data_IF_658991927926
#
_entry.id   IF_658991927926
#
_cell.length_a   1.000
_cell.length_b   1.000
_cell.length_c   1.000
_cell.angle_alpha   90.00
_cell.angle_beta   90.00
_cell.angle_gamma   90.00
#
_symmetry.space_group_name_H-M   'P 1'
#
loop_
_entity.id
_entity.type
_entity.pdbx_description
1 polymer ?
#
# COMPACT_ATOMS: atom_id res chain seq x y z
N UNK A 1 17.51 13.04 -1.53
CA UNK A 1 16.39 13.05 -2.74
C UNK A 1 16.31 14.31 -3.54
N UNK A 2 16.38 13.99 -4.62
CA UNK A 2 16.18 15.25 -5.87
C UNK A 2 14.70 14.85 -6.38
N UNK A 3 13.95 16.31 -6.70
CA UNK A 3 13.01 16.25 -7.88
C UNK A 3 13.42 16.50 -8.95
N UNK A 4 13.35 15.79 -10.05
CA UNK A 4 13.97 15.57 -11.31
C UNK A 4 12.75 15.67 -12.64
N UNK A 5 12.84 16.28 -13.49
CA UNK A 5 11.72 15.80 -14.51
C UNK A 5 12.67 15.29 -16.24
N UNK A 6 12.41 14.29 -16.23
CA UNK A 6 13.08 13.67 -17.60
C UNK A 6 12.92 14.57 -18.50
N UNK A 7 13.38 14.70 -19.90
CA UNK A 7 13.73 15.24 -21.55
C UNK A 7 12.53 14.76 -22.30
N UNK A 8 12.13 13.53 -21.98
CA UNK A 8 11.22 12.85 -22.36
C UNK A 8 9.40 12.68 -22.00
N UNK A 9 9.19 13.46 -20.97
CA UNK A 9 8.17 13.94 -20.21
C UNK A 9 7.81 14.86 -18.95
N UNK A 10 6.58 15.36 -18.57
CA UNK A 10 6.56 16.49 -17.97
C UNK A 10 6.50 15.98 -16.39
N UNK A 11 6.24 14.85 -16.37
CA UNK A 11 5.88 14.02 -14.87
C UNK A 11 7.60 14.17 -13.64
N UNK A 12 7.05 15.03 -12.96
CA UNK A 12 8.09 15.51 -11.89
C UNK A 12 8.42 13.80 -11.13
N UNK A 13 9.74 13.58 -10.81
CA UNK A 13 10.36 12.09 -10.81
C UNK A 13 11.13 12.88 -9.18
N UNK A 14 10.62 12.04 -8.32
CA UNK A 14 11.40 12.16 -6.62
C UNK A 14 12.36 10.64 -6.07
N UNK A 15 13.46 10.94 -6.76
CA UNK A 15 14.24 9.82 -6.58
C UNK A 15 15.17 9.91 -5.45
N UNK A 16 15.84 9.27 -4.54
CA UNK A 16 17.25 8.98 -4.05
C UNK A 16 18.38 9.20 -4.97
N UNK A 17 19.35 10.29 -4.78
CA UNK A 17 20.52 9.74 -5.60
C UNK A 17 21.30 8.85 -4.55
N UNK A 18 21.82 7.69 -5.47
CA UNK A 18 22.87 6.22 -4.84
C UNK A 18 23.99 6.71 -5.45
N UNK A 19 24.49 6.78 -6.19
CA UNK A 19 25.66 7.49 -6.58
C UNK A 19 26.25 8.99 -7.40
N UNK A 20 27.42 9.66 -7.45
CA UNK A 20 27.66 10.67 -8.64
C UNK A 20 28.64 9.90 -9.15
N UNK A 21 28.59 10.38 -10.69
CA UNK A 21 29.83 10.61 -11.79
C UNK A 21 29.81 11.06 -12.48
N UNK A 22 30.41 12.19 -12.33
CA UNK A 22 30.96 13.25 -12.91
C UNK A 22 29.83 14.63 -12.76
N UNK A 23 28.84 15.14 -13.36
CA UNK A 23 27.59 15.31 -13.74
C UNK A 23 26.39 14.90 -13.95
N UNK A 24 26.42 13.57 -14.26
CA UNK A 24 25.42 12.58 -13.81
C UNK A 24 25.27 11.75 -12.45
N UNK A 25 24.13 11.96 -12.23
CA UNK A 25 23.82 11.50 -10.84
C UNK A 25 22.72 10.01 -11.01
N UNK A 26 22.96 8.79 -10.56
CA UNK A 26 22.47 7.72 -10.59
C UNK A 26 21.31 7.94 -9.58
N UNK A 27 20.38 7.43 -9.83
CA UNK A 27 18.79 7.45 -8.87
C UNK A 27 18.34 6.47 -8.56
N UNK A 28 17.08 5.96 -7.38
CA UNK A 28 16.74 4.53 -6.94
C UNK A 28 15.21 5.13 -6.47
N UNK A 29 14.21 4.95 -6.83
CA UNK A 29 13.36 4.90 -6.41
C UNK A 29 12.74 4.44 -4.93
N UNK A 30 11.82 4.55 -4.34
CA UNK A 30 11.71 4.10 -2.88
C UNK A 30 10.97 2.53 -3.10
N UNK A 31 10.05 2.58 -4.42
CA UNK A 31 9.99 1.15 -4.81
C UNK A 31 10.82 0.34 -5.79
N UNK A 32 12.08 1.21 -6.00
CA UNK A 32 12.62 0.23 -7.16
C UNK A 32 13.84 -0.51 -6.48
N UNK A 33 13.69 -1.83 -6.93
CA UNK A 33 14.74 -2.80 -6.39
C UNK A 33 16.18 -2.53 -6.74
N UNK A 34 16.52 -2.12 -7.70
CA UNK A 34 18.25 -1.22 -8.38
C UNK A 34 18.32 -0.04 -8.65
N UNK A 35 19.09 0.63 -8.81
CA UNK A 35 18.69 2.16 -9.15
C UNK A 35 18.24 1.95 -10.43
N UNK A 36 17.63 3.19 -10.84
CA UNK A 36 17.28 3.49 -12.26
C UNK A 36 18.39 3.13 -13.65
N UNK A 37 17.80 2.79 -14.26
CA UNK A 37 18.78 2.36 -15.52
C UNK A 37 19.14 3.49 -16.35
N UNK A 38 18.35 4.55 -16.34
CA UNK A 38 19.21 6.04 -16.87
C UNK A 38 19.87 6.88 -15.95
N UNK A 39 21.23 7.22 -16.15
CA UNK A 39 21.46 8.68 -15.29
C UNK A 39 20.65 9.88 -15.50
N UNK A 40 20.63 11.06 -14.39
CA UNK A 40 20.30 11.91 -14.41
C UNK A 40 21.06 13.33 -14.49
N UNK A 41 20.96 14.16 -15.68
CA UNK A 41 21.48 15.34 -15.70
C UNK A 41 21.09 16.23 -13.98
N UNK A 42 22.43 16.78 -13.80
CA UNK A 42 22.34 17.89 -13.26
C UNK A 42 21.76 19.04 -13.81
N UNK A 43 21.20 19.43 -14.76
CA UNK A 43 20.42 20.07 -16.02
C UNK A 43 18.95 19.55 -15.86
N UNK A 44 18.76 18.67 -15.55
CA UNK A 44 16.95 17.70 -15.40
C UNK A 44 17.11 17.57 -14.03
N UNK A 45 17.87 18.30 -12.86
CA UNK A 45 17.55 18.53 -11.56
C UNK A 45 16.64 19.62 -11.37
N UNK A 46 15.16 19.99 -10.87
CA UNK A 46 14.31 20.78 -10.02
C UNK A 46 15.36 21.18 -8.68
N UNK A 47 15.15 20.32 -8.14
CA UNK A 47 15.75 20.99 -6.72
C UNK A 47 15.72 19.68 -5.72
N UNK A 48 16.62 20.02 -4.89
CA UNK A 48 16.78 19.18 -3.52
C UNK A 48 15.73 18.92 -2.60
N UNK A 49 15.29 17.92 -2.20
CA UNK A 49 14.00 17.66 -1.19
C UNK A 49 14.49 17.78 0.01
N UNK A 50 14.41 18.87 0.98
CA UNK A 50 14.44 19.29 2.46
C UNK A 50 13.63 18.14 3.33
N UNK A 51 12.09 17.95 3.35
CA UNK A 51 11.43 17.84 4.13
C UNK A 51 10.07 16.79 2.98
N UNK A 52 9.28 16.32 3.71
CA UNK A 52 7.95 15.73 2.96
C UNK A 52 6.84 16.27 4.22
N UNK A 53 5.97 16.47 3.84
CA UNK A 53 4.46 16.78 4.90
C UNK A 53 3.85 14.93 4.44
N UNK A 54 3.59 14.51 5.61
CA UNK A 54 2.38 13.31 5.47
C UNK A 54 1.41 13.93 7.19
N UNK A 55 -0.10 13.71 6.41
CA UNK A 55 -1.07 13.66 7.55
C UNK A 55 -0.93 15.44 8.72
N UNK A 56 -0.75 16.29 7.75
CA UNK A 56 -0.02 17.52 8.56
C UNK A 56 1.11 17.94 8.73
N UNK A 57 2.10 16.50 9.29
CA UNK A 57 2.90 16.49 9.86
C UNK A 57 4.44 16.80 8.93
N UNK A 58 5.07 17.25 9.31
CA UNK A 58 6.21 17.63 8.80
C UNK A 58 7.73 17.09 8.90
N UNK A 59 7.91 15.97 8.13
CA UNK A 59 9.49 15.32 8.54
C UNK A 59 10.86 15.60 7.59
N UNK A 60 11.50 16.12 7.96
CA UNK A 60 12.52 16.16 7.19
C UNK A 60 13.07 14.54 6.53
N UNK A 61 13.24 15.30 5.31
CA UNK A 61 14.31 14.21 4.71
C UNK A 61 15.80 13.40 5.38
N UNK A 62 16.05 12.91 6.06
CA UNK A 62 17.37 12.53 6.29
C UNK A 62 18.50 12.33 5.19
N UNK A 63 19.41 13.01 4.98
CA UNK A 63 20.64 13.02 4.09
C UNK A 63 22.09 11.93 4.66
N UNK A 64 22.66 11.61 3.39
CA UNK A 64 23.97 11.53 3.68
C UNK A 64 23.86 9.78 4.63
N UNK A 65 24.84 9.24 5.11
CA UNK A 65 24.96 8.11 5.78
C UNK A 65 23.68 7.62 6.48
N UNK A 66 22.83 8.33 7.34
CA UNK A 66 22.19 7.93 8.19
C UNK A 66 20.74 7.92 7.30
N UNK A 67 20.70 8.55 6.09
CA UNK A 67 19.48 8.66 5.22
C UNK A 67 19.56 7.16 4.30
N UNK A 68 21.24 6.86 4.27
CA UNK A 68 21.26 5.40 3.85
C UNK A 68 21.51 4.15 4.35
N UNK A 69 21.53 4.56 5.97
CA UNK A 69 21.09 3.19 6.52
C UNK A 69 20.13 2.95 7.06
N UNK A 70 19.65 3.72 6.96
CA UNK A 70 17.53 3.56 7.45
C UNK A 70 17.19 2.98 6.30
N UNK A 71 17.59 3.50 4.83
CA UNK A 71 16.81 2.92 3.80
C UNK A 71 17.06 1.57 3.49
N UNK A 72 18.49 1.17 3.89
CA UNK A 72 18.97 -0.29 3.72
C UNK A 72 18.16 -0.78 4.97
N UNK A 73 17.88 -0.69 6.46
CA UNK A 73 17.02 -1.31 7.19
C UNK A 73 15.71 -1.61 6.83
N UNK A 74 15.09 -0.46 6.53
CA UNK A 74 14.10 -0.82 5.51
C UNK A 74 13.48 -2.00 4.57
N UNK A 75 14.75 -1.58 3.87
CA UNK A 75 14.24 -2.81 2.82
C UNK A 75 15.00 -4.08 3.29
N UNK A 76 15.90 -4.31 4.26
CA UNK A 76 15.81 -5.45 4.73
C UNK A 76 15.05 -5.93 5.56
N UNK A 77 14.45 -5.10 6.40
CA UNK A 77 13.46 -5.63 7.20
C UNK A 77 11.43 -5.59 6.03
N UNK A 78 11.75 -5.22 4.85
CA UNK A 78 11.01 -5.52 3.99
C UNK A 78 11.20 -6.99 3.18
N UNK A 79 12.52 -6.87 3.09
CA UNK A 79 13.02 -8.31 2.50
C UNK A 79 12.19 -9.65 3.67
N UNK A 80 12.99 -9.42 4.73
CA UNK A 80 12.39 -10.16 6.37
C UNK A 80 10.92 -10.46 5.95
N UNK A 81 10.43 -9.39 6.08
CA UNK A 81 8.66 -9.41 6.20
C UNK A 81 8.60 -10.44 4.92
N UNK A 82 9.11 -10.23 3.86
CA UNK A 82 8.08 -10.82 2.71
C UNK A 82 8.68 -12.36 2.46
N UNK A 83 10.31 -12.67 3.19
CA UNK A 83 10.16 -14.26 3.34
C UNK A 83 9.57 -14.79 4.59
N UNK A 84 8.99 -14.01 5.77
CA UNK A 84 8.48 -14.81 6.75
C UNK A 84 7.09 -14.85 6.22
N UNK A 85 6.21 -13.87 5.54
CA UNK A 85 5.44 -14.28 4.56
C UNK A 85 5.23 -15.44 3.58
N UNK A 86 5.79 -15.45 3.18
CA UNK A 86 5.93 -17.00 1.91
C UNK A 86 6.68 -17.81 2.62
N UNK A 87 7.36 -18.19 3.95
CA UNK A 87 7.26 -19.18 4.47
C UNK A 87 6.40 -19.30 5.93
N UNK A 88 5.35 -18.56 6.10
CA UNK A 88 3.97 -18.82 6.90
C UNK A 88 2.86 -19.19 5.87
N UNK A 89 3.20 -18.79 4.27
CA UNK A 89 2.29 -19.42 3.43
C UNK A 89 1.57 -20.74 3.18
N UNK A 90 2.25 -21.58 3.33
CA UNK A 90 1.79 -22.78 3.88
C UNK A 90 1.15 -23.27 4.88
N UNK A 91 1.41 -22.66 6.00
CA UNK A 91 0.63 -22.34 7.55
C UNK A 91 -0.57 -21.81 6.64
N UNK A 92 -0.28 -20.69 6.45
CA UNK A 92 -1.96 -19.43 6.11
C UNK A 92 -2.50 -20.39 5.47
N UNK A 93 -2.24 -21.67 4.32
CA UNK A 93 -3.57 -22.12 3.59
C UNK A 93 -4.00 -22.71 4.24
N UNK A 94 -3.57 -23.56 5.35
CA UNK A 94 -4.20 -24.32 6.04
C UNK A 94 -5.32 -23.81 6.99
N UNK A 95 -4.20 -22.89 7.42
CA UNK A 95 -5.97 -22.21 8.28
C UNK A 95 -6.52 -21.77 8.04
N UNK A 96 -6.24 -20.91 6.64
CA UNK A 96 -7.59 -20.75 5.56
C UNK A 96 -8.15 -21.74 5.20
N UNK A 97 -8.14 -23.17 4.94
CA UNK A 97 -8.73 -23.94 4.60
C UNK A 97 -9.48 -24.70 5.96
N UNK A 98 -8.92 -24.14 6.75
CA UNK A 98 -9.72 -24.64 8.33
C UNK A 98 -10.91 -23.26 8.77
N UNK A 99 -11.66 -23.55 7.98
CA UNK A 99 -12.89 -22.38 8.67
C UNK A 99 -13.53 -22.50 9.97
N UNK A 100 -13.41 -23.29 10.74
CA UNK A 100 -13.28 -23.15 12.02
C UNK A 100 -12.61 -21.54 12.74
N UNK A 101 -11.66 -21.23 12.23
CA UNK A 101 -10.98 -20.12 13.11
C UNK A 101 -11.54 -19.25 12.80
N UNK A 102 -11.97 -18.64 11.17
CA UNK A 102 -12.56 -17.71 10.81
C UNK A 102 -14.16 -17.07 11.87
N UNK A 103 -14.67 -18.65 11.88
CA UNK A 103 -16.19 -18.79 12.04
C UNK A 103 -16.14 -17.86 13.59
N UNK A 104 -15.21 -18.59 14.42
CA UNK A 104 -15.11 -17.94 15.95
C UNK A 104 -14.77 -16.59 16.13
N UNK A 105 -13.61 -16.65 15.21
CA UNK A 105 -12.83 -14.91 15.41
C UNK A 105 -14.11 -13.87 14.92
N UNK A 106 -14.68 -14.33 13.62
CA UNK A 106 -15.69 -12.89 12.58
C UNK A 106 -16.28 -12.16 14.01
N UNK A 107 -16.56 -12.93 15.02
CA UNK A 107 -17.57 -12.24 16.05
C UNK A 107 -16.97 -11.50 17.42
N UNK A 108 -15.65 -11.32 17.00
CA UNK A 108 -14.98 -10.60 17.99
C UNK A 108 -14.25 -9.74 17.03
N UNK A 109 -13.83 -9.64 16.15
CA UNK A 109 -13.18 -8.85 15.44
C UNK A 109 -13.94 -7.91 14.72
N UNK A 110 -13.36 -6.40 15.58
CA UNK A 110 -14.36 -5.57 14.91
C UNK A 110 -14.07 -4.90 13.56
N UNK A 111 -15.05 -4.89 12.77
CA UNK A 111 -15.28 -4.69 11.21
C UNK A 111 -16.21 -3.21 11.05
N UNK A 112 -15.87 -2.71 9.59
CA UNK A 112 -17.06 -1.41 9.79
C UNK A 112 -16.98 -1.58 7.99
N UNK A 113 -18.01 -1.58 7.57
CA UNK A 113 -18.28 -1.54 6.31
C UNK A 113 -18.57 -0.28 5.45
N UNK A 114 -17.95 0.30 4.60
CA UNK A 114 -18.13 1.83 4.40
C UNK A 114 -18.32 1.04 3.03
N UNK A 115 -19.45 1.83 1.93
CA UNK A 115 -19.56 2.00 0.91
C UNK A 115 -19.04 3.30 0.20
N UNK A 116 -18.59 3.01 -0.88
CA UNK A 116 -17.82 4.33 -2.08
C UNK A 116 -19.09 4.50 -2.91
N UNK A 117 -19.29 5.85 -2.79
CA UNK A 117 -20.53 6.40 -3.10
C UNK A 117 -19.91 6.49 -4.83
N UNK A 118 -18.73 7.32 -5.28
CA UNK A 118 -17.95 6.79 -6.11
C UNK A 118 -17.98 5.65 -7.40
N UNK A 119 -17.96 4.89 -7.02
CA UNK A 119 -18.09 3.66 -7.66
C UNK A 119 -18.89 2.34 -7.28
N UNK A 120 -19.67 2.92 -5.78
CA UNK A 120 -20.55 1.72 -5.70
C UNK A 120 -20.05 0.01 -5.00
N UNK A 121 -18.73 0.57 -4.74
CA UNK A 121 -17.95 -0.80 -4.33
C UNK A 121 -17.60 -0.39 -2.31
N UNK A 122 -18.68 -1.75 -2.00
CA UNK A 122 -18.27 -1.89 -0.38
C UNK A 122 -16.64 -2.24 -0.30
N UNK A 123 -16.57 -1.37 0.81
CA UNK A 123 -15.19 -1.75 1.73
C UNK A 123 -15.33 -2.29 3.33
N UNK A 124 -14.89 -3.25 3.15
CA UNK A 124 -14.79 -4.27 4.51
C UNK A 124 -13.28 -3.48 5.30
N UNK A 125 -13.76 -2.53 6.24
CA UNK A 125 -12.31 -2.22 6.94
C UNK A 125 -12.45 -3.12 8.50
N UNK A 126 -10.81 -3.27 8.63
CA UNK A 126 -10.78 -4.35 9.70
C UNK A 126 -9.41 -3.69 10.40
N UNK A 127 -9.52 -3.28 12.12
CA UNK A 127 -8.33 -2.60 12.60
C UNK A 127 -7.96 -1.65 11.70
N UNK A 128 -8.61 -0.71 11.01
CA UNK A 128 -8.45 0.56 10.82
C UNK A 128 -7.91 0.23 9.27
N UNK A 129 -7.70 -0.87 8.71
CA UNK A 129 -6.97 -1.59 7.48
C UNK A 129 -8.30 -2.54 6.87
N UNK A 130 -7.73 -1.96 5.24
CA UNK A 130 -8.55 -2.51 3.99
C UNK A 130 -8.15 -3.49 4.29
N UNK A 131 -9.82 -4.65 4.58
CA UNK A 131 -9.84 -6.10 4.78
C UNK A 131 -10.66 -6.75 3.96
N UNK A 132 -11.59 -6.25 2.64
CA UNK A 132 -11.94 -6.89 1.88
C UNK A 132 -12.78 -5.80 0.63
N UNK A 133 -12.90 -6.11 -0.60
CA UNK A 133 -13.57 -5.00 -1.30
C UNK A 133 -14.90 -6.36 -2.30
N UNK A 134 -16.43 -5.62 -1.87
CA UNK A 134 -17.28 -6.03 -2.77
C UNK A 134 -17.83 -5.12 -3.63
N UNK A 135 -17.25 -5.80 -5.49
CA UNK A 135 -17.83 -5.17 -6.26
C UNK A 135 -19.60 -4.50 -6.22
N UNK A 136 -19.68 -3.68 -6.67
CA UNK A 136 -21.15 -3.67 -7.10
C UNK A 136 -22.06 -4.64 -7.75
N UNK A 137 -21.65 -5.76 -8.51
CA UNK A 137 -22.56 -6.71 -9.32
C UNK A 137 -21.83 -7.89 -8.94
N UNK A 138 -20.96 -8.06 -7.46
CA UNK A 138 -20.63 -9.09 -6.99
C UNK A 138 -21.20 -9.42 -5.96
N UNK A 139 -22.02 -10.60 -5.57
CA UNK A 139 -22.65 -11.01 -4.35
C UNK A 139 -21.14 -11.47 -3.28
N UNK A 140 -20.04 -11.09 -3.93
CA UNK A 140 -19.17 -12.22 -3.06
C UNK A 140 -17.80 -11.08 -2.28
N UNK A 141 -17.37 -11.18 -1.38
CA UNK A 141 -16.32 -10.28 -0.74
C UNK A 141 -14.77 -10.85 -1.22
N UNK A 142 -14.18 -9.68 -1.77
CA UNK A 142 -13.00 -9.85 -1.85
C UNK A 142 -12.12 -9.74 -1.21
N UNK A 143 -11.90 -10.82 -0.07
CA UNK A 143 -10.96 -11.16 0.85
C UNK A 143 -9.34 -10.38 1.24
N UNK A 144 -9.13 -9.34 1.28
CA UNK A 144 -7.50 -9.21 1.24
C UNK A 144 -6.74 -10.17 2.05
N UNK A 145 -5.38 -10.50 1.83
CA UNK A 145 -4.95 -11.47 2.99
C UNK A 145 -4.17 -10.45 4.24
N UNK A 146 -4.17 -10.52 5.47
CA UNK A 146 -4.35 -11.73 6.06
C UNK A 146 -5.91 -12.29 6.40
N UNK A 147 -6.60 -11.39 5.80
CA UNK A 147 -8.14 -11.39 6.50
C UNK A 147 -8.66 -12.89 6.50
N UNK A 148 -8.86 -13.43 5.42
CA UNK A 148 -9.73 -14.96 5.28
C UNK A 148 -9.21 -15.51 6.26
N UNK A 149 -8.87 -15.76 6.94
CA UNK A 149 -8.12 -16.70 8.64
C UNK A 149 -9.04 -15.30 9.49
N UNK A 150 -9.36 -14.79 9.91
CA UNK A 150 -10.22 -13.96 10.49
C UNK A 150 -11.56 -13.84 10.57
N UNK A 151 -11.66 -13.31 8.89
CA UNK A 151 -12.98 -12.96 8.52
C UNK A 151 -13.95 -14.26 7.93
N UNK A 152 -14.93 -14.83 8.37
CA UNK A 152 -15.49 -15.73 7.16
C UNK A 152 -16.40 -15.00 6.27
N UNK A 153 -16.24 -14.99 5.07
CA UNK A 153 -17.35 -14.21 4.25
C UNK A 153 -18.52 -14.52 4.33
N UNK A 154 -18.98 -16.15 4.67
CA UNK A 154 -20.53 -15.81 4.87
C UNK A 154 -21.51 -15.33 5.81
N UNK A 155 -20.82 -14.42 6.98
CA UNK A 155 -21.46 -13.96 7.66
C UNK A 155 -21.31 -12.53 7.59
N UNK A 156 -20.46 -11.97 6.78
CA UNK A 156 -20.71 -10.17 6.06
C UNK A 156 -21.78 -10.67 5.39
N UNK A 157 -22.64 -9.48 6.00
CA UNK A 157 -23.94 -8.77 5.39
C UNK A 157 -23.46 -8.50 3.88
N UNK A 158 -24.66 -8.92 3.63
CA UNK A 158 -24.64 -8.17 2.13
C UNK A 158 -25.76 -7.33 1.86
N UNK A 159 -24.98 -5.81 1.43
CA UNK A 159 -26.18 -5.03 1.48
C UNK A 159 -27.15 -5.33 0.22
N UNK A 160 -28.34 -4.98 0.83
CA UNK A 160 -29.61 -5.33 -0.08
C UNK A 160 -29.69 -4.14 -1.22
N UNK A 161 -29.75 -4.69 -2.49
CA UNK A 161 -29.55 -3.67 -3.56
C UNK A 161 -30.58 -2.60 -3.56
N UNK A 162 -31.11 -1.98 -2.92
CA UNK A 162 -32.73 -1.83 -2.61
C UNK A 162 -33.61 -0.57 -1.79
N UNK A 163 -32.62 -0.58 -0.64
CA UNK A 163 -32.96 0.49 0.75
C UNK A 163 -31.74 1.54 0.15
N UNK A 164 -31.30 2.19 -0.49
CA UNK A 164 -30.49 3.22 -0.57
C UNK A 164 -30.90 4.09 -1.71
N UNK A 165 -30.92 4.29 -2.80
CA UNK A 165 -31.47 4.90 -3.64
C UNK A 165 -32.42 5.89 -3.39
N UNK A 166 -33.62 5.63 -2.58
CA UNK A 166 -34.60 6.50 -2.34
C UNK A 166 -34.30 7.79 -1.35
N UNK A 167 -33.37 7.88 -0.82
CA UNK A 167 -32.86 9.19 -0.22
C UNK A 167 -31.86 10.13 -0.57
N UNK A 168 -31.52 10.18 -1.95
CA UNK A 168 -31.03 11.20 -2.99
C UNK A 168 -32.20 11.75 -3.85
N UNK A 169 -33.24 11.27 -3.84
CA UNK A 169 -33.99 11.72 -5.01
C UNK A 169 -35.29 12.53 -4.17
N UNK A 170 -35.10 12.84 -3.06
CA UNK A 170 -35.76 13.76 -2.31
C UNK A 170 -35.55 15.33 -2.03
#
# INVERSE_FOLDING_TARGET
MIAFRRPDGDRVIVHRVVSTEGTALRTQGDGNALPDPFVVERSWVIGVIRSRQRNRATVPVQRGRRGLARFRYLRERRRAIRLCVRLAAPWYRLLVGHRLISRFSTRIVPWEIRTVPRTGEDRLWCFGRLAGVRPPDSPRWHLVAPFPVVIDETVLPVPEPDLQRSVHEA
#
